data_IF_157906139831
#
_entry.id   IF_157906139831
#
_cell.length_a   1.000
_cell.length_b   1.000
_cell.length_c   1.000
_cell.angle_alpha   90.00
_cell.angle_beta   90.00
_cell.angle_gamma   90.00
#
_symmetry.space_group_name_H-M   'P 1'
#
loop_
_entity.id
_entity.type
_entity.pdbx_description
1 polymer ?
#
# COMPACT_ATOMS: atom_id res chain seq x y z
N UNK A 1 19.84 -24.32 6.93
CA UNK A 1 18.15 -23.23 6.86
C UNK A 1 18.33 -22.25 6.47
N UNK A 2 17.30 -22.07 4.70
CA UNK A 2 17.70 -21.69 3.91
C UNK A 2 17.62 -20.15 3.76
N UNK A 3 18.76 -19.45 3.43
CA UNK A 3 18.56 -18.08 4.04
C UNK A 3 17.78 -16.94 2.61
N UNK A 4 17.97 -18.12 1.20
CA UNK A 4 17.16 -17.73 0.03
C UNK A 4 15.96 -17.30 -0.17
N UNK A 5 15.16 -17.83 0.53
CA UNK A 5 13.88 -17.61 0.49
C UNK A 5 13.27 -16.23 0.92
N UNK A 6 13.91 -15.70 2.00
CA UNK A 6 13.82 -14.86 3.28
C UNK A 6 14.66 -13.44 2.65
N UNK A 7 15.67 -13.18 1.81
CA UNK A 7 16.21 -12.56 1.04
C UNK A 7 15.08 -11.85 -0.35
N UNK A 8 15.07 -13.09 -1.08
CA UNK A 8 14.48 -12.70 -2.38
C UNK A 8 12.12 -12.11 -2.12
N UNK A 9 11.86 -12.45 -1.01
CA UNK A 9 11.08 -11.61 -0.47
C UNK A 9 11.10 -10.80 0.26
N UNK A 10 12.15 -10.24 0.75
CA UNK A 10 12.19 -8.61 1.09
C UNK A 10 12.81 -7.90 -0.16
N UNK A 11 13.37 -8.52 -1.35
CA UNK A 11 13.19 -8.00 -2.51
C UNK A 11 12.34 -7.67 -3.12
N UNK A 12 11.07 -8.63 -2.87
CA UNK A 12 9.90 -8.21 -3.73
C UNK A 12 9.25 -7.18 -3.45
N UNK A 13 9.28 -7.85 -2.09
CA UNK A 13 8.12 -6.18 -1.24
C UNK A 13 9.06 -4.71 -1.56
N UNK A 14 10.26 -4.69 -1.54
CA UNK A 14 11.11 -3.34 -1.66
C UNK A 14 10.23 -2.82 -3.38
N UNK A 15 10.77 -3.35 -4.41
CA UNK A 15 10.40 -3.33 -5.44
C UNK A 15 8.62 -3.11 -5.70
N UNK A 16 8.06 -3.74 -4.97
CA UNK A 16 6.85 -3.51 -5.18
C UNK A 16 6.47 -2.38 -4.68
N UNK A 17 7.27 -1.57 -3.22
CA UNK A 17 6.91 -0.40 -2.76
C UNK A 17 7.42 0.63 -3.55
N UNK A 18 8.57 0.67 -4.69
CA UNK A 18 9.20 1.00 -5.56
C UNK A 18 8.30 1.21 -6.24
N UNK A 19 7.45 0.67 -7.40
CA UNK A 19 6.31 0.31 -8.26
C UNK A 19 5.05 1.11 -7.96
N UNK A 20 4.87 1.47 -6.57
CA UNK A 20 3.54 1.73 -6.27
C UNK A 20 3.67 3.49 -5.64
N UNK A 21 5.34 3.61 -5.30
CA UNK A 21 5.34 4.93 -5.00
C UNK A 21 5.43 5.56 -6.48
N UNK A 22 6.06 5.11 -7.09
CA UNK A 22 5.98 5.66 -9.08
C UNK A 22 4.68 5.97 -9.56
N UNK A 23 3.50 4.84 -9.35
CA UNK A 23 2.38 4.99 -9.54
C UNK A 23 1.63 6.12 -8.62
N UNK A 24 2.22 6.34 -7.48
CA UNK A 24 1.15 7.49 -6.70
C UNK A 24 2.01 8.95 -7.46
N UNK A 25 3.09 8.84 -7.86
CA UNK A 25 3.56 10.38 -8.14
C UNK A 25 3.14 10.38 -9.56
N UNK A 26 2.06 9.97 -10.78
CA UNK A 26 1.64 9.76 -11.61
C UNK A 26 0.20 10.39 -11.59
N UNK A 27 -0.81 9.85 -10.21
CA UNK A 27 -1.92 10.15 -10.07
C UNK A 27 -2.20 10.54 -9.18
N UNK A 28 -1.49 11.04 -8.05
CA UNK A 28 -1.88 11.50 -6.91
C UNK A 28 -2.14 12.53 -6.54
N UNK A 29 -3.40 13.55 -6.41
CA UNK A 29 -3.73 14.48 -6.33
C UNK A 29 -3.13 15.52 -5.80
N UNK A 30 -2.49 15.55 -5.08
CA UNK A 30 -1.66 16.39 -4.15
C UNK A 30 -0.97 17.68 -4.76
N UNK A 31 -0.77 18.08 -3.77
CA UNK A 31 -0.29 20.22 -3.98
C UNK A 31 0.91 19.50 -4.55
N UNK A 32 1.96 20.49 -5.05
CA UNK A 32 3.33 20.45 -5.77
C UNK A 32 3.91 19.77 -5.04
N UNK A 33 4.31 20.51 -3.39
CA UNK A 33 5.31 20.10 -2.52
C UNK A 33 5.10 18.65 -2.23
N UNK A 34 3.74 17.92 -2.02
CA UNK A 34 3.71 16.73 -1.70
C UNK A 34 3.80 15.64 -3.09
N UNK A 35 3.55 15.73 -4.08
CA UNK A 35 4.29 15.10 -5.34
C UNK A 35 5.44 15.31 -5.29
N UNK A 36 6.42 16.48 -5.03
CA UNK A 36 7.59 16.89 -5.01
C UNK A 36 8.34 16.17 -3.67
N UNK A 37 7.86 15.68 -2.43
CA UNK A 37 8.00 14.51 -1.39
C UNK A 37 7.97 13.33 -2.19
N UNK A 38 6.82 13.01 -3.02
CA UNK A 38 7.32 11.43 -3.83
C UNK A 38 8.48 11.41 -4.26
N UNK A 39 8.61 12.12 -5.59
CA UNK A 39 9.84 11.94 -6.25
C UNK A 39 11.03 12.12 -5.77
N UNK A 40 10.81 12.68 -4.52
CA UNK A 40 11.90 12.62 -3.73
C UNK A 40 12.24 11.49 -3.31
N UNK A 41 11.47 10.57 -2.75
CA UNK A 41 11.38 9.40 -2.07
C UNK A 41 11.50 8.13 -3.16
N UNK A 42 11.18 8.97 -4.05
CA UNK A 42 11.30 8.00 -5.11
C UNK A 42 12.90 7.97 -6.16
N UNK A 43 13.40 8.52 -6.08
CA UNK A 43 14.96 9.16 -5.88
C UNK A 43 15.88 8.24 -5.03
N UNK A 44 15.42 8.41 -3.93
CA UNK A 44 16.46 8.26 -2.93
C UNK A 44 16.12 6.43 -2.76
N UNK A 45 14.56 6.10 -3.08
CA UNK A 45 14.92 4.43 -3.11
C UNK A 45 15.91 3.78 -3.89
N UNK A 46 15.20 3.95 -5.40
CA UNK A 46 16.12 3.93 -6.42
C UNK A 46 17.66 3.66 -5.95
N UNK A 47 17.94 4.72 -5.48
CA UNK A 47 19.72 4.87 -5.35
C UNK A 47 20.15 3.97 -4.16
N UNK A 48 19.23 3.56 -3.19
CA UNK A 48 19.45 2.46 -2.09
C UNK A 48 19.79 1.02 -2.97
N UNK A 49 21.29 0.58 -2.09
CA UNK A 49 21.21 -0.81 -2.42
C UNK A 49 20.67 -2.09 -2.71
N UNK A 50 20.12 -2.67 -3.74
CA UNK A 50 18.64 -3.55 -3.80
C UNK A 50 18.83 -4.58 -2.71
N UNK A 51 20.00 -4.85 -2.47
CA UNK A 51 20.38 -6.61 -1.69
C UNK A 51 19.59 -6.88 -0.45
N UNK A 52 19.50 -5.85 0.51
CA UNK A 52 18.39 -5.59 1.35
C UNK A 52 18.55 -3.88 1.94
N UNK A 53 17.27 -3.63 1.94
CA UNK A 53 16.89 -2.30 2.66
C UNK A 53 16.57 -2.63 3.84
N UNK A 54 17.04 -2.32 4.83
CA UNK A 54 16.55 -3.22 6.83
C UNK A 54 15.31 -1.73 6.22
N UNK A 55 14.30 -1.81 7.02
CA UNK A 55 13.43 -0.96 7.89
C UNK A 55 14.01 0.60 8.45
N UNK A 56 15.07 0.25 9.06
CA UNK A 56 15.28 1.70 9.74
C UNK A 56 16.03 2.36 8.58
N UNK A 57 16.67 1.81 7.72
CA UNK A 57 17.27 2.89 6.30
C UNK A 57 16.26 3.40 6.34
N UNK A 58 14.85 3.00 6.12
CA UNK A 58 13.22 3.75 5.17
C UNK A 58 13.04 4.41 6.27
N UNK A 59 13.15 4.17 7.93
CA UNK A 59 12.86 5.18 8.67
C UNK A 59 13.78 6.00 8.53
N UNK A 60 14.96 6.16 9.08
CA UNK A 60 15.81 7.32 8.96
C UNK A 60 15.96 8.26 7.68
N UNK A 61 15.31 7.35 6.74
CA UNK A 61 15.06 8.31 5.40
C UNK A 61 14.00 9.62 5.59
N UNK A 62 13.28 8.81 5.91
CA UNK A 62 11.41 9.48 5.91
C UNK A 62 11.43 10.34 7.06
N UNK A 63 12.09 10.18 8.22
CA UNK A 63 11.79 10.78 9.69
C UNK A 63 12.90 12.01 9.88
N UNK A 64 14.33 11.75 9.27
CA UNK A 64 15.46 12.39 9.41
C UNK A 64 15.97 13.59 8.24
N UNK A 65 16.32 12.43 6.60
CA UNK A 65 16.64 12.84 5.67
C UNK A 65 15.83 13.99 5.03
N UNK A 66 14.21 13.57 4.77
CA UNK A 66 13.00 14.33 3.99
C UNK A 66 12.70 15.17 5.15
N UNK A 67 13.07 14.92 6.53
CA UNK A 67 12.49 16.32 7.78
C UNK A 67 13.96 17.26 7.32
N UNK A 68 15.22 17.02 7.18
CA UNK A 68 16.11 18.44 7.40
C UNK A 68 16.05 18.57 6.06
N UNK A 69 15.28 18.04 4.74
CA UNK A 69 15.45 18.62 3.54
C UNK A 69 14.24 20.03 2.91
N UNK A 70 13.37 19.81 4.80
CA UNK A 70 12.06 20.86 4.72
C UNK A 70 10.95 19.84 3.49
N UNK A 71 11.24 18.75 3.27
CA UNK A 71 10.09 18.12 2.19
C UNK A 71 10.20 16.78 3.07
N UNK A 72 8.57 17.13 3.90
CA UNK A 72 7.56 16.13 4.71
C UNK A 72 6.20 16.35 5.15
N UNK A 73 5.59 15.66 5.17
CA UNK A 73 3.88 15.40 5.50
C UNK A 73 4.04 15.62 6.90
N UNK A 74 2.79 15.74 7.87
CA UNK A 74 2.83 16.30 9.00
C UNK A 74 3.34 15.12 9.71
N UNK A 75 3.68 15.73 11.30
CA UNK A 75 4.35 14.69 12.00
C UNK A 75 3.34 13.68 12.94
N UNK A 76 1.74 14.51 12.74
CA UNK A 76 1.01 13.37 13.08
C UNK A 76 -0.05 13.26 12.82
N UNK A 77 -0.68 12.25 12.23
CA UNK A 77 -2.14 11.79 11.31
C UNK A 77 -3.51 13.17 12.19
N UNK A 78 -3.74 13.45 11.63
CA UNK A 78 -5.10 13.75 10.98
C UNK A 78 -6.22 13.64 10.40
N UNK A 79 -7.16 13.13 10.85
CA UNK A 79 -8.55 12.90 10.35
C UNK A 79 -9.16 14.30 10.64
N UNK A 80 -10.19 14.25 9.13
CA UNK A 80 -11.22 15.23 9.75
C UNK A 80 -12.50 14.46 8.90
N UNK A 81 -12.59 14.15 7.48
CA UNK A 81 -13.62 13.64 7.04
C UNK A 81 -13.48 12.19 7.10
N UNK A 82 -12.66 11.52 7.41
CA UNK A 82 -12.27 10.08 7.98
C UNK A 82 -11.86 9.92 9.64
N UNK A 83 -12.61 10.88 10.17
CA UNK A 83 -12.48 10.99 12.05
C UNK A 83 -13.79 10.22 12.60
N UNK A 84 -13.83 9.24 12.87
CA UNK A 84 -14.17 8.24 14.13
C UNK A 84 -14.99 9.22 15.01
N UNK A 85 -16.12 8.36 15.73
CA UNK A 85 -16.36 9.30 16.79
C UNK A 85 -15.86 8.39 18.08
N UNK A 86 -14.66 7.98 17.42
CA UNK A 86 -13.92 7.07 18.82
C UNK A 86 -12.76 6.11 17.86
N UNK A 87 -11.50 6.67 18.42
CA UNK A 87 -10.33 6.73 17.89
C UNK A 87 -9.93 5.36 16.91
N UNK A 88 -10.75 4.03 17.55
CA UNK A 88 -10.56 2.69 16.65
C UNK A 88 -11.44 2.76 15.53
N UNK A 89 -12.01 3.78 15.34
CA UNK A 89 -13.43 3.49 14.17
C UNK A 89 -12.76 4.56 13.32
N UNK A 90 -13.32 3.92 11.85
CA UNK A 90 -12.65 4.75 10.80
C UNK A 90 -11.44 5.09 10.49
N UNK A 91 -10.74 6.15 10.49
CA UNK A 91 -9.51 6.56 10.21
C UNK A 91 -8.95 5.56 8.78
N UNK A 92 -7.61 5.61 9.51
CA UNK A 92 -6.34 4.65 8.19
C UNK A 92 -7.56 4.08 7.21
N UNK A 93 -8.53 2.88 7.09
CA UNK A 93 -9.31 2.27 6.57
C UNK A 93 -10.13 3.29 5.65
N UNK A 94 -10.52 4.64 6.15
CA UNK A 94 -11.83 5.17 5.47
C UNK A 94 -10.48 6.12 4.52
N UNK A 95 -9.09 6.59 5.22
CA UNK A 95 -8.50 7.64 3.72
C UNK A 95 -8.35 6.75 2.65
N UNK A 96 -7.66 5.31 3.04
CA UNK A 96 -7.30 4.30 1.95
C UNK A 96 -8.20 4.17 1.13
N UNK A 97 -9.84 3.47 1.32
CA UNK A 97 -10.54 3.76 0.44
C UNK A 97 -10.87 5.09 -0.13
N UNK A 98 -10.92 6.24 0.61
CA UNK A 98 -10.62 7.31 -0.27
C UNK A 98 -9.91 8.13 -1.37
N UNK A 99 -8.39 7.47 -0.92
CA UNK A 99 -7.39 7.10 -1.55
C UNK A 99 -7.61 6.36 -3.07
N UNK A 100 -7.59 5.49 -2.91
CA UNK A 100 -7.83 4.64 -4.70
C UNK A 100 -9.53 4.89 -4.79
N UNK A 101 -10.17 5.52 -4.18
CA UNK A 101 -11.47 6.10 -5.60
C UNK A 101 -10.88 7.42 -6.11
N UNK A 102 -10.00 8.09 -5.55
CA UNK A 102 -9.51 9.41 -6.06
C UNK A 102 -8.82 8.86 -7.28
N UNK A 103 -7.81 7.83 -6.58
CA UNK A 103 -6.78 7.52 -7.84
C UNK A 103 -7.57 7.21 -8.90
N UNK A 104 -8.32 6.48 -9.03
CA UNK A 104 -9.13 5.54 -10.14
C UNK A 104 -9.99 6.62 -11.01
N UNK A 105 -10.82 7.81 -10.08
CA UNK A 105 -11.18 9.13 -10.83
C UNK A 105 -9.99 9.80 -11.59
N UNK A 106 -8.57 10.38 -11.01
CA UNK A 106 -7.51 10.39 -11.51
C UNK A 106 -7.12 9.82 -12.96
N UNK A 107 -6.77 8.50 -12.72
CA UNK A 107 -6.65 7.76 -14.44
C UNK A 107 -8.05 7.58 -15.30
N UNK A 108 -8.96 7.85 -14.74
CA UNK A 108 -9.88 8.23 -15.49
C UNK A 108 -10.07 9.89 -16.07
N UNK A 109 -10.05 10.64 -15.95
CA UNK A 109 -9.88 12.39 -15.87
C UNK A 109 -8.81 12.53 -16.57
N UNK A 110 -7.81 11.88 -16.19
CA UNK A 110 -5.83 12.07 -17.17
C UNK A 110 -5.74 11.22 -18.01
N UNK A 111 -6.67 10.78 -19.28
CA UNK A 111 -5.72 9.55 -19.87
C UNK A 111 -4.22 9.34 -19.90
N UNK A 112 -3.29 10.54 -20.42
CA UNK A 112 -2.38 10.43 -20.63
C UNK A 112 -1.29 10.76 -19.34
N UNK A 113 -2.07 10.29 -17.91
CA UNK A 113 -0.67 10.59 -16.79
C UNK A 113 -0.18 9.41 -16.38
N UNK A 114 -0.27 7.79 -17.40
CA UNK A 114 0.23 7.42 -17.32
C UNK A 114 0.96 6.90 -18.75
N UNK A 115 0.57 7.97 -19.67
CA UNK A 115 1.67 7.27 -20.84
C UNK A 115 3.24 7.61 -20.65
N UNK A 116 3.94 6.50 -21.39
CA UNK A 116 4.74 6.10 -21.26
C UNK A 116 5.39 5.79 -20.33
N UNK A 117 5.08 5.15 -19.56
CA UNK A 117 4.62 3.84 -18.45
C UNK A 117 4.93 3.03 -18.53
N UNK A 118 4.92 1.58 -17.31
CA UNK A 118 3.90 0.89 -17.95
C UNK A 118 2.75 0.24 -17.59
N UNK A 119 2.30 1.21 -17.50
CA UNK A 119 0.83 1.78 -16.54
C UNK A 119 0.34 1.97 -18.05
N UNK A 120 0.95 2.75 -18.86
CA UNK A 120 0.16 2.99 -20.16
C UNK A 120 -1.25 1.94 -20.96
N UNK A 121 -2.47 2.07 -21.09
CA UNK A 121 -3.48 1.65 -21.59
C UNK A 121 -4.20 0.33 -20.35
N UNK A 122 -3.47 0.37 -19.45
CA UNK A 122 -4.08 -0.90 -18.68
C UNK A 122 -5.30 0.40 -17.82
N UNK A 123 -6.55 -0.76 -18.25
CA UNK A 123 -7.45 0.04 -17.64
C UNK A 123 -7.87 -0.32 -15.81
N UNK A 124 -6.58 -1.50 -15.66
CA UNK A 124 -6.50 -1.99 -14.16
C UNK A 124 -5.68 -1.46 -13.50
N UNK A 125 -4.80 -0.95 -14.03
CA UNK A 125 -3.69 -0.35 -13.06
C UNK A 125 -3.76 0.28 -11.51
N UNK A 126 -5.02 0.86 -11.57
CA UNK A 126 -5.31 1.30 -10.14
C UNK A 126 -5.62 -0.06 -9.21
N UNK A 127 -6.50 -0.46 -9.80
CA UNK A 127 -7.11 -1.75 -9.15
C UNK A 127 -6.31 -3.02 -8.79
N UNK A 128 -5.33 -2.99 -9.81
CA UNK A 128 -4.06 -4.01 -9.40
C UNK A 128 -3.25 -3.34 -8.00
N UNK A 129 -2.89 -1.96 -8.48
CA UNK A 129 -1.92 -1.65 -7.07
C UNK A 129 -2.56 -1.71 -6.30
N UNK A 130 -4.38 -1.29 -6.30
CA UNK A 130 -4.82 -1.46 -4.83
C UNK A 130 -5.01 -2.72 -4.41
N UNK A 131 -5.00 -3.49 -5.12
CA UNK A 131 -5.06 -5.10 -4.63
C UNK A 131 -4.15 -5.66 -3.98
N UNK A 132 -2.39 -5.40 -5.05
CA UNK A 132 -1.56 -5.95 -4.19
C UNK A 132 -0.97 -5.04 -2.99
N UNK A 133 -1.83 -3.50 -2.73
CA UNK A 133 -1.27 -2.64 -1.44
C UNK A 133 -1.97 -3.36 -0.53
N UNK A 134 -3.50 -4.16 -0.46
CA UNK A 134 -4.26 -4.77 -0.06
C UNK A 134 -3.37 -5.92 0.40
N UNK A 135 -2.92 -6.85 -0.20
CA UNK A 135 -2.18 -8.38 -0.34
C UNK A 135 -1.70 -8.03 0.60
N UNK A 136 -0.50 -7.23 0.34
CA UNK A 136 0.66 -7.11 0.91
C UNK A 136 0.87 -6.51 2.33
N UNK A 137 0.36 -5.27 2.08
CA UNK A 137 0.59 -3.88 3.72
C UNK A 137 -0.03 -3.50 4.07
N UNK A 138 -1.48 -3.67 3.91
CA UNK A 138 -2.78 -3.67 4.87
C UNK A 138 -2.89 -4.20 6.00
N UNK A 139 -2.87 -3.55 7.07
CA UNK A 139 -3.07 -4.31 8.22
C UNK A 139 -3.99 -5.78 8.83
N UNK A 140 -5.71 -5.03 8.51
CA UNK A 140 -6.23 -5.91 8.63
C UNK A 140 -6.54 -7.57 7.73
N UNK A 141 -5.81 -8.37 8.01
CA UNK A 141 -5.91 -9.61 7.15
C UNK A 141 -7.25 -10.07 6.87
N UNK A 142 -8.07 -10.29 7.36
CA UNK A 142 -9.34 -10.61 7.40
C UNK A 142 -10.18 -9.69 6.06
N UNK A 143 -10.07 -7.90 6.49
CA UNK A 143 -10.36 -7.72 5.56
C UNK A 143 -9.88 -7.46 4.25
N UNK A 144 -8.79 -7.88 3.82
CA UNK A 144 -7.70 -8.34 2.71
C UNK A 144 -8.15 -9.68 2.29
N UNK A 145 -8.16 -10.49 2.76
CA UNK A 145 -9.06 -11.30 2.12
C UNK A 145 -10.42 -11.48 1.43
N UNK A 146 -11.37 -10.79 2.34
CA UNK A 146 -12.47 -10.11 1.80
C UNK A 146 -12.14 -9.31 0.53
N UNK A 147 -11.40 -8.37 0.45
CA UNK A 147 -11.08 -8.02 -0.55
C UNK A 147 -10.78 -8.45 -2.13
N UNK A 148 -9.77 -9.86 -1.67
CA UNK A 148 -9.15 -10.43 -2.58
C UNK A 148 -10.01 -11.58 -3.46
N UNK A 149 -11.16 -11.90 -2.46
CA UNK A 149 -12.21 -12.75 -2.67
C UNK A 149 -12.56 -12.17 -3.47
N UNK A 150 -13.54 -10.29 -3.46
CA UNK A 150 -14.25 -9.46 -4.67
C UNK A 150 -13.19 -9.47 -5.69
N UNK A 151 -11.86 -9.13 -5.84
CA UNK A 151 -11.48 -8.97 -6.83
C UNK A 151 -11.13 -10.38 -7.72
N UNK A 152 -10.95 -11.68 -7.17
CA UNK A 152 -11.08 -12.80 -8.32
C UNK A 152 -12.36 -13.33 -8.80
N UNK A 153 -13.23 -12.46 -8.28
CA UNK A 153 -14.62 -12.67 -8.83
C UNK A 153 -14.91 -11.91 -9.92
N UNK A 154 -14.25 -11.14 -10.37
CA UNK A 154 -14.92 -9.88 -11.05
C UNK A 154 -14.12 -8.92 -11.74
N UNK A 155 -12.50 -8.47 -10.53
CA UNK A 155 -11.83 -7.64 -10.85
C UNK A 155 -11.30 -7.60 -12.78
N UNK A 156 -11.37 -8.92 -13.31
CA UNK A 156 -10.75 -9.05 -14.89
C UNK A 156 -11.24 -8.84 -15.79
N UNK A 157 -12.88 -8.37 -15.72
CA UNK A 157 -14.14 -8.36 -16.34
C UNK A 157 -13.75 -6.61 -16.49
N UNK A 158 -13.26 -5.35 -15.90
CA UNK A 158 -13.11 -4.29 -16.23
C UNK A 158 -11.73 -3.97 -17.49
N UNK A 159 -12.28 -3.04 -17.93
CA UNK A 159 -12.01 -3.03 -19.92
C UNK A 159 -11.56 -1.24 -19.72
N UNK A 160 -12.30 -0.39 -18.93
CA UNK A 160 -12.25 1.00 -19.11
C UNK A 160 -11.92 1.75 -18.08
N UNK A 161 -11.21 2.78 -17.81
CA UNK A 161 -11.23 3.22 -16.65
C UNK A 161 -12.21 3.78 -15.85
N UNK A 162 -13.27 4.44 -16.56
CA UNK A 162 -14.63 4.36 -16.23
C UNK A 162 -15.27 3.06 -15.70
N UNK A 163 -14.82 2.32 -16.00
CA UNK A 163 -15.25 0.84 -15.58
C UNK A 163 -14.92 0.39 -14.40
N UNK A 164 -13.49 0.91 -13.67
CA UNK A 164 -12.82 0.84 -12.92
C UNK A 164 -12.98 1.36 -11.61
N UNK A 165 -13.58 2.97 -11.97
CA UNK A 165 -14.44 4.00 -10.64
C UNK A 165 -15.63 3.35 -10.07
N UNK A 166 -16.78 2.61 -11.46
CA UNK A 166 -17.52 1.79 -10.87
C UNK A 166 -17.35 0.59 -10.62
N UNK A 167 -16.39 -0.62 -10.78
CA UNK A 167 -16.62 -1.68 -10.04
C UNK A 167 -15.80 -1.21 -8.90
N UNK A 168 -14.96 -0.02 -8.49
CA UNK A 168 -14.45 -0.16 -6.96
C UNK A 168 -15.54 0.64 -6.34
N UNK A 169 -16.31 1.38 -6.30
CA UNK A 169 -17.75 2.28 -6.34
C UNK A 169 -18.43 0.82 -5.99
N UNK A 170 -19.07 -0.22 -6.20
CA UNK A 170 -19.52 -1.24 -6.56
C UNK A 170 -19.33 -2.06 -5.66
N UNK A 171 -18.05 -2.77 -5.26
CA UNK A 171 -17.63 -3.06 -4.09
C UNK A 171 -17.71 -2.59 -3.23
N UNK A 172 -16.92 -1.11 -3.06
CA UNK A 172 -17.01 -0.69 -1.92
C UNK A 172 -19.29 -0.22 -1.13
N UNK A 173 -19.51 -0.44 -1.88
CA UNK A 173 -21.12 -0.85 -1.45
C UNK A 173 -20.96 -2.09 -0.57
N UNK A 174 -21.05 -3.24 -1.58
CA UNK A 174 -20.99 -4.55 -1.12
C UNK A 174 -20.62 -4.83 0.30
N UNK A 175 -19.19 -4.21 0.52
CA UNK A 175 -18.28 -4.07 2.28
C UNK A 175 -19.67 -3.18 2.84
N UNK A 176 -19.97 -2.14 2.28
CA UNK A 176 -20.75 -1.26 3.46
C UNK A 176 -22.22 -2.02 4.01
N UNK A 177 -22.84 -3.06 2.72
CA UNK A 177 -24.11 -3.63 2.81
C UNK A 177 -23.58 -4.54 4.32
N UNK A 178 -22.73 -5.54 3.91
CA UNK A 178 -22.15 -6.59 4.51
C UNK A 178 -21.85 -6.32 6.34
N UNK A 179 -21.02 -4.90 6.26
CA UNK A 179 -20.26 -3.94 7.40
C UNK A 179 -21.87 -3.16 8.62
N UNK A 180 -22.81 -2.82 7.93
CA UNK A 180 -24.24 -2.62 8.46
C UNK A 180 -24.33 -2.87 9.53
N UNK A 181 -24.91 -2.39 10.23
CA UNK A 181 -24.54 -3.18 11.76
C UNK A 181 -23.64 -3.76 12.63
N UNK A 182 -22.58 -4.24 12.23
CA UNK A 182 -21.52 -4.81 12.52
C UNK A 182 -21.06 -4.05 13.65
N UNK A 183 -20.55 -4.47 14.85
CA UNK A 183 -19.53 -4.07 16.21
C UNK A 183 -18.25 -3.43 15.90
N UNK A 184 -17.95 -3.13 14.62
CA UNK A 184 -16.77 -2.54 13.97
C UNK A 184 -17.24 -1.11 13.05
N UNK A 185 -18.70 -0.66 13.50
CA UNK A 185 -19.37 0.02 12.77
C UNK A 185 -19.36 1.48 13.73
N UNK A 186 -19.20 2.65 13.00
CA UNK A 186 -19.41 4.08 14.11
C UNK A 186 -20.89 4.17 14.09
N UNK A 187 -21.12 4.31 15.14
CA UNK A 187 -22.60 4.76 15.58
C UNK A 187 -22.89 5.91 14.64
N UNK A 188 -21.71 7.19 14.44
CA UNK A 188 -21.96 8.66 13.59
C UNK A 188 -21.72 8.70 12.31
N UNK A 189 -21.38 7.27 11.82
CA UNK A 189 -21.22 7.13 10.37
C UNK A 189 -22.00 5.78 9.83
N UNK A 190 -22.97 5.13 10.12
CA UNK A 190 -23.49 3.98 9.66
C UNK A 190 -23.75 3.85 7.99
N UNK A 191 -23.42 2.62 7.90
CA UNK A 191 -22.72 2.05 6.72
C UNK A 191 -24.04 2.09 5.83
N UNK A 192 -24.09 2.80 4.81
CA UNK A 192 -25.21 2.67 4.03
C UNK A 192 -25.02 2.73 1.85
N UNK A 193 -25.65 2.42 1.55
CA UNK A 193 -25.79 2.18 -0.05
C UNK A 193 -25.28 3.67 -0.17
N UNK A 194 -23.85 4.18 -0.83
CA UNK A 194 -23.32 5.56 -0.73
C UNK A 194 -23.16 5.50 -2.03
N UNK A 195 -23.66 7.09 -3.04
CA UNK A 195 -24.09 8.00 -2.30
C UNK A 195 -25.69 7.86 -1.73
N UNK A 196 -25.96 8.58 -0.71
CA UNK A 196 -27.24 8.25 -0.38
C UNK A 196 -28.28 9.59 -1.43
N UNK A 197 -29.60 9.37 -1.54
CA UNK A 197 -30.14 10.33 -2.27
C UNK A 197 -29.71 12.03 -1.96
N UNK A 198 -29.93 12.20 -0.62
CA UNK A 198 -29.47 13.31 -0.30
C UNK A 198 -28.21 13.88 -1.33
N UNK A 199 -27.11 12.97 -1.20
CA UNK A 199 -26.10 13.30 -2.02
C UNK A 199 -26.13 13.45 -3.32
N UNK A 200 -26.89 12.77 -3.91
CA UNK A 200 -26.98 12.51 -5.62
C UNK A 200 -28.12 11.87 -5.71
N UNK A 201 -29.61 12.41 -6.01
CA UNK A 201 -31.05 12.28 -6.17
C UNK A 201 -31.02 11.55 -7.72
N UNK A 202 -30.29 12.09 -8.75
CA UNK A 202 -29.88 11.54 -10.03
C UNK A 202 -29.17 10.41 -9.90
N UNK A 203 -28.69 9.88 -8.95
CA UNK A 203 -28.11 8.44 -8.97
C UNK A 203 -28.74 7.30 -8.92
N UNK A 204 -30.07 8.06 -8.27
CA UNK A 204 -31.29 6.56 -7.98
C UNK A 204 -32.42 7.05 -8.88
N UNK A 205 -32.68 5.68 -9.26
CA UNK A 205 -34.19 5.35 -10.08
C UNK A 205 -34.98 4.44 -9.39
N UNK A 206 -36.16 4.10 -9.74
CA UNK A 206 -37.20 2.92 -9.58
C UNK A 206 -37.17 2.14 -10.65
N UNK A 207 -37.02 1.28 -10.90
CA UNK A 207 -37.61 0.80 -11.70
C UNK A 207 -38.58 -0.59 -11.60
N UNK A 208 -39.69 -0.33 -12.02
CA UNK A 208 -40.71 -1.76 -11.63
C UNK A 208 -41.41 -2.16 -9.91
N UNK A 209 -40.73 -0.43 -8.86
CA UNK A 209 -41.28 -0.38 -7.55
C UNK A 209 -40.30 -0.78 -6.80
N UNK A 210 -38.55 -1.17 -7.68
CA UNK A 210 -37.72 -1.51 -6.83
C UNK A 210 -36.45 -0.29 -6.88
N UNK A 211 -35.97 -0.60 -6.19
CA UNK A 211 -34.69 0.67 -6.48
C UNK A 211 -33.60 0.16 -7.24
N UNK A 212 -32.67 1.46 -8.42
CA UNK A 212 -31.57 0.67 -9.12
C UNK A 212 -31.04 1.91 -9.03
N UNK A 213 -29.70 1.94 -9.52
CA UNK A 213 -28.86 3.12 -9.99
C UNK A 213 -28.86 2.86 -11.55
N UNK A 214 -28.92 4.78 -11.89
CA UNK A 214 -28.24 5.17 -12.83
C UNK A 214 -26.81 5.38 -12.44
N UNK A 215 -25.75 4.04 -12.94
CA UNK A 215 -24.74 3.95 -13.06
C UNK A 215 -24.33 5.00 -13.88
N UNK A 216 -24.51 5.92 -15.00
CA UNK A 216 -24.46 7.30 -15.44
C UNK A 216 -23.99 8.23 -14.76
N UNK A 217 -25.05 8.61 -13.99
CA UNK A 217 -25.25 9.66 -13.10
C UNK A 217 -24.02 9.55 -11.85
N UNK A 218 -24.22 7.78 -11.11
CA UNK A 218 -23.01 7.73 -10.55
C UNK A 218 -21.76 7.66 -11.08
N UNK A 219 -21.29 7.27 -11.92
CA UNK A 219 -20.16 7.86 -12.89
C UNK A 219 -19.85 9.70 -12.64
N UNK A 220 -20.60 10.16 -12.90
CA UNK A 220 -20.54 11.91 -13.23
C UNK A 220 -20.64 12.51 -11.29
N UNK A 221 -21.14 11.61 -10.97
CA UNK A 221 -21.11 12.54 -9.21
C UNK A 221 -19.43 11.92 -8.32
N UNK A 222 -19.12 10.38 -9.04
CA UNK A 222 -17.82 9.67 -8.53
C UNK A 222 -16.59 10.94 -8.97
N UNK A 223 -16.59 11.05 -10.48
CA UNK A 223 -15.83 12.01 -11.29
C UNK A 223 -15.39 13.42 -10.21
N UNK A 224 -17.03 13.93 -10.04
CA UNK A 224 -16.83 15.39 -9.30
C UNK A 224 -16.25 15.15 -8.09
N UNK A 225 -17.55 14.30 -7.02
CA UNK A 225 -16.88 13.96 -5.58
C UNK A 225 -15.09 13.55 -5.15
N UNK A 226 -14.41 12.15 -6.19
CA UNK A 226 -13.34 12.31 -6.02
C UNK A 226 -12.36 13.21 -6.79
N UNK A 227 -13.04 13.97 -7.63
CA UNK A 227 -11.83 14.67 -8.50
C UNK A 227 -11.10 15.68 -7.33
N UNK A 228 -9.76 15.85 -8.06
CA UNK A 228 -8.72 16.71 -7.70
C UNK A 228 -9.83 18.54 -7.09
N UNK A 229 -10.58 18.88 -7.54
CA UNK A 229 -11.18 20.28 -7.65
C UNK A 229 -12.08 19.67 -6.22
N UNK A 230 -12.70 18.87 -5.88
CA UNK A 230 -13.35 18.85 -4.69
C UNK A 230 -12.41 18.65 -3.39
N UNK A 231 -11.02 18.42 -3.26
CA UNK A 231 -10.00 18.66 -2.28
C UNK A 231 -10.12 19.73 -1.45
N UNK A 232 -10.51 19.84 -0.58
CA UNK A 232 -10.66 20.94 0.51
C UNK A 232 -8.81 20.91 1.25
N UNK A 233 -8.59 22.34 0.31
CA UNK A 233 -6.96 22.53 1.75
C UNK A 233 -7.56 23.43 2.58
N UNK A 234 -8.38 23.21 3.49
CA UNK A 234 -8.70 24.20 4.66
C UNK A 234 -7.48 23.53 5.39
N UNK A 235 -7.79 22.00 5.89
CA UNK A 235 -7.00 22.03 7.00
C UNK A 235 -5.46 21.29 6.67
N UNK A 236 -4.80 21.54 5.12
CA UNK A 236 -3.35 21.39 4.95
C UNK A 236 -2.52 22.34 5.68
N UNK A 237 -1.61 21.99 6.22
CA UNK A 237 -0.27 22.56 6.72
C UNK A 237 0.00 24.09 6.18
N UNK A 238 -0.20 25.01 6.48
CA UNK A 238 0.28 26.17 5.67
C UNK A 238 2.06 26.57 5.78
N UNK A 239 2.36 25.67 6.62
CA UNK A 239 4.32 25.78 6.35
C UNK A 239 4.61 25.46 5.23
N UNK A 240 4.21 24.53 4.32
CA UNK A 240 4.70 24.66 2.92
C UNK A 240 4.66 25.41 1.96
N UNK A 241 4.05 26.03 2.17
CA UNK A 241 3.51 27.16 1.45
C UNK A 241 4.51 28.03 0.77
N UNK A 242 4.88 28.94 2.22
CA UNK A 242 5.80 30.26 2.22
C UNK A 242 7.34 29.79 1.94
N UNK A 243 7.48 29.29 1.97
CA UNK A 243 8.74 28.97 1.37
C UNK A 243 9.10 29.56 -0.44
N UNK A 244 8.12 28.77 -1.12
CA UNK A 244 8.24 29.39 -3.03
C UNK A 244 7.43 30.73 -2.73
N UNK A 245 7.08 31.34 -1.82
CA UNK A 245 7.22 32.99 -2.51
C UNK A 245 8.14 34.14 -1.83
N UNK A 246 9.20 33.31 -0.67
CA UNK A 246 10.10 34.15 -0.79
C UNK A 246 11.20 34.07 -1.56
N UNK A 247 11.29 33.02 -2.61
CA UNK A 247 12.56 32.92 -3.65
C UNK A 247 12.16 33.66 -4.82
N UNK A 248 11.15 34.11 -5.02
CA UNK A 248 10.40 34.89 -5.74
C UNK A 248 10.83 36.64 -5.97
N UNK A 249 11.36 37.09 -5.22
CA UNK A 249 11.49 38.65 -4.45
C UNK A 249 12.12 38.92 -3.54
N UNK A 250 13.43 39.08 -4.61
CA UNK A 250 14.80 40.18 -4.57
C UNK A 250 15.32 39.87 -5.72
N UNK A 251 14.99 40.95 -6.89
CA UNK A 251 15.88 42.08 -6.38
C UNK A 251 14.72 43.59 -7.57
N UNK A 252 14.96 44.47 -6.58
CA UNK A 252 14.57 46.06 -6.87
C UNK A 252 15.34 47.00 -6.39
N UNK A 253 16.71 47.04 -6.52
CA UNK A 253 16.86 48.21 -6.01
C UNK A 253 17.71 49.02 -7.73
N UNK A 254 17.17 50.26 -7.91
CA UNK A 254 17.63 51.59 -9.33
C UNK A 254 19.12 51.98 -9.28
N UNK A 255 19.74 51.64 -9.62
CA UNK A 255 20.48 52.93 -10.96
C UNK A 255 20.65 52.85 -12.30
N UNK A 256 20.39 53.93 -12.73
CA UNK A 256 20.49 54.96 -13.66
C UNK A 256 21.55 54.11 -15.29
N UNK A 257 20.93 54.66 -16.30
CA UNK A 257 21.40 54.69 -17.55
C UNK A 257 22.79 55.83 -17.75
N UNK A 258 23.70 55.53 -19.14
CA UNK A 258 23.44 55.74 -19.96
C UNK A 258 24.13 54.52 -21.00
N UNK A 259 23.58 54.60 -22.32
CA UNK A 259 23.73 55.41 -23.79
C UNK A 259 25.09 54.29 -24.31
N UNK A 260 24.48 53.70 -24.99
CA UNK A 260 25.46 53.70 -26.38
C UNK A 260 26.47 52.36 -27.03
N UNK A 261 26.04 52.09 -28.04
CA UNK A 261 26.46 51.43 -29.04
C UNK A 261 27.26 49.57 -28.99
N UNK A 262 26.20 49.37 -30.39
CA UNK A 262 26.93 48.07 -31.42
C UNK A 262 27.91 47.10 -31.17
N UNK A 263 27.26 45.74 -31.03
CA UNK A 263 28.02 44.99 -32.18
C UNK A 263 28.31 43.65 -31.57
N UNK A 264 27.74 42.06 -32.34
CA UNK A 264 28.32 40.80 -32.59
C UNK A 264 28.92 39.95 -31.28
N UNK A 265 28.24 38.93 -31.60
CA UNK A 265 29.29 37.55 -30.78
C UNK A 265 28.44 36.22 -30.01
N UNK A 266 27.76 35.64 -30.67
CA UNK A 266 27.62 34.32 -30.30
C UNK A 266 28.53 33.55 -29.98
N UNK A 267 28.55 32.69 -28.95
CA UNK A 267 28.69 31.41 -28.41
C UNK A 267 28.67 31.21 -26.75
N UNK A 268 28.48 29.73 -26.60
CA UNK A 268 28.62 29.06 -25.40
C UNK A 268 28.15 29.62 -23.99
N UNK A 269 27.74 28.49 -23.31
CA UNK A 269 26.89 27.42 -23.43
C UNK A 269 26.22 26.52 -22.20
N UNK A 270 25.90 25.78 -22.70
CA UNK A 270 24.13 25.05 -21.66
C UNK A 270 24.97 24.52 -20.39
N UNK A 271 24.39 24.67 -19.16
CA UNK A 271 24.34 24.06 -17.85
C UNK A 271 23.62 22.45 -17.75
N UNK A 272 24.57 21.76 -17.60
CA UNK A 272 23.95 20.38 -17.94
C UNK A 272 22.97 19.73 -17.11
N UNK A 273 21.67 19.56 -17.45
CA UNK A 273 20.71 18.81 -16.98
C UNK A 273 20.50 17.62 -16.98
N UNK A 274 20.87 16.72 -16.06
CA UNK A 274 20.75 15.18 -15.98
C UNK A 274 19.62 15.00 -16.01
N UNK A 275 18.30 14.89 -17.08
CA UNK A 275 17.30 14.14 -17.09
C UNK A 275 17.22 12.61 -17.26
N UNK A 276 16.93 12.38 -15.91
CA UNK A 276 16.98 10.95 -15.73
C UNK A 276 15.33 10.41 -16.57
N UNK A 277 15.01 9.80 -17.79
CA UNK A 277 14.38 9.43 -18.62
C UNK A 277 13.60 7.78 -18.24
N UNK A 278 12.28 8.29 -18.74
CA UNK A 278 11.72 6.69 -18.11
C UNK A 278 12.27 5.16 -18.82
N UNK A 279 13.55 5.38 -19.03
CA UNK A 279 14.76 4.14 -19.28
C UNK A 279 15.13 3.84 -18.29
N UNK A 280 15.12 3.74 -17.00
CA UNK A 280 15.81 3.19 -15.94
C UNK A 280 15.05 2.20 -15.65
N UNK A 281 13.89 2.25 -15.58
CA UNK A 281 12.84 1.08 -15.23
C UNK A 281 13.01 -0.08 -15.73
N UNK A 282 12.74 0.83 -17.18
CA UNK A 282 13.24 -0.56 -18.08
C UNK A 282 14.44 -1.62 -18.35
N UNK A 283 15.48 -1.08 -17.70
CA UNK A 283 16.65 -1.09 -17.84
C UNK A 283 17.06 -2.41 -16.16
N UNK A 284 16.00 -2.23 -15.02
CA UNK A 284 16.26 -2.79 -14.08
C UNK A 284 15.25 -4.72 -14.44
N UNK A 285 14.52 -4.61 -15.65
CA UNK A 285 13.51 -5.66 -15.99
C UNK A 285 13.76 -6.41 -16.44
N UNK A 286 15.29 -6.15 -17.48
CA UNK A 286 16.02 -6.61 -18.28
C UNK A 286 17.36 -7.99 -17.79
N UNK A 287 16.88 -8.78 -16.58
CA UNK A 287 17.79 -10.03 -16.23
C UNK A 287 16.76 -11.01 -16.46
N UNK A 288 17.40 -12.12 -17.22
CA UNK A 288 16.84 -12.98 -17.91
C UNK A 288 16.53 -14.27 -16.43
N UNK A 289 15.82 -14.85 -16.14
CA UNK A 289 15.08 -16.13 -15.42
C UNK A 289 15.65 -17.02 -16.67
N UNK A 290 16.18 -17.94 -16.12
CA UNK A 290 16.71 -18.83 -16.83
C UNK A 290 15.69 -19.87 -16.73
N UNK A 291 15.24 -20.29 -17.71
CA UNK A 291 14.00 -21.43 -18.05
C UNK A 291 14.99 -22.68 -17.94
N UNK A 292 14.47 -23.98 -17.21
CA UNK A 292 15.33 -24.85 -16.92
C UNK A 292 13.33 -25.71 -17.98
N UNK A 293 14.73 -26.26 -19.28
CA UNK A 293 13.76 -27.49 -20.07
C UNK A 293 13.07 -29.09 -19.42
N UNK A 294 11.76 -29.32 -19.85
CA UNK A 294 11.50 -30.30 -19.08
C UNK A 294 11.91 -31.73 -20.04
N UNK A 295 12.14 -33.04 -19.42
CA UNK A 295 12.91 -34.19 -20.06
C UNK A 295 11.49 -35.26 -19.33
N UNK A 296 11.20 -35.40 -20.42
CA UNK A 296 10.31 -36.67 -20.36
C UNK A 296 11.23 -37.96 -21.17
N UNK A 297 11.44 -39.13 -20.36
CA UNK A 297 11.12 -40.40 -20.53
C UNK A 297 10.49 -41.58 -19.39
N UNK A 298 9.06 -42.36 -19.40
CA UNK A 298 8.94 -42.99 -19.06
C UNK A 298 9.60 -44.32 -19.20
N UNK A 299 9.32 -45.94 -18.33
CA UNK A 299 8.18 -46.18 -17.40
C UNK A 299 8.80 -47.34 -17.09
N UNK A 300 8.35 -47.36 -15.81
CA UNK A 300 8.27 -49.50 -15.83
C UNK A 300 8.27 -50.18 -13.98
N UNK A 301 7.04 -50.18 -13.29
CA UNK A 301 6.75 -50.94 -12.47
C UNK A 301 5.63 -50.78 -11.44
N UNK A 302 4.83 -51.31 -11.48
CA UNK A 302 3.39 -51.57 -10.61
C UNK A 302 4.08 -51.84 -9.10
N UNK A 303 3.33 -50.66 -8.71
CA UNK A 303 2.05 -51.30 -7.33
C UNK A 303 0.61 -50.58 -7.26
N UNK A 304 -0.63 -51.30 -7.30
CA UNK A 304 -1.68 -50.89 -7.51
C UNK A 304 -2.14 -50.70 -5.88
N UNK A 305 -2.69 -49.22 -5.77
CA UNK A 305 -3.43 -48.73 -4.56
C UNK A 305 -4.64 -47.88 -4.76
N UNK A 306 -5.81 -47.93 -5.04
CA UNK A 306 -6.60 -46.95 -5.24
C UNK A 306 -6.90 -46.85 -3.22
N UNK A 307 -6.42 -45.82 -2.90
CA UNK A 307 -7.18 -45.11 -1.44
C UNK A 307 -7.07 -43.66 -1.25
N UNK A 308 -8.64 -43.28 -1.35
CA UNK A 308 -9.15 -41.78 -1.12
C UNK A 308 -8.09 -41.10 0.05
N UNK A 309 -8.35 -39.84 0.26
CA UNK A 309 -8.42 -39.11 1.35
C UNK A 309 -7.12 -38.36 2.34
N UNK A 310 -7.25 -37.45 2.57
CA UNK A 310 -6.62 -36.94 3.63
C UNK A 310 -7.24 -36.97 4.61
N UNK A 311 -6.94 -38.04 5.09
CA UNK A 311 -6.74 -39.10 6.29
C UNK A 311 -5.91 -38.68 7.25
N UNK A 312 -6.13 -37.70 8.66
CA UNK A 312 -5.04 -37.93 9.66
C UNK A 312 -4.95 -39.17 10.42
N UNK A 313 -3.81 -40.04 10.34
CA UNK A 313 -3.77 -41.76 10.92
C UNK A 313 -4.10 -41.03 12.22
N UNK A 314 -4.25 -42.46 13.24
CA UNK A 314 -4.91 -42.38 14.41
C UNK A 314 -2.98 -42.51 14.87
N UNK A 315 -1.81 -42.79 14.22
CA UNK A 315 -0.37 -43.05 14.64
C UNK A 315 -0.09 -40.85 14.66
N UNK A 316 -0.01 -40.55 13.81
CA UNK A 316 0.21 -39.01 13.72
C UNK A 316 -0.51 -38.59 15.32
N UNK A 317 -1.74 -38.57 15.97
CA UNK A 317 -2.12 -38.12 16.32
C UNK A 317 -1.34 -38.96 17.83
N UNK A 318 -1.34 -40.03 17.93
CA UNK A 318 -0.59 -40.68 18.85
C UNK A 318 0.84 -40.45 18.83
N UNK A 319 1.38 -39.91 17.73
CA UNK A 319 3.06 -39.50 18.01
C UNK A 319 3.06 -38.16 18.30
N UNK A 320 2.06 -37.11 18.20
CA UNK A 320 2.11 -35.78 18.85
C UNK A 320 1.21 -35.90 20.64
N UNK A 321 0.43 -36.82 20.86
CA UNK A 321 0.35 -37.36 22.44
C UNK A 321 1.48 -37.87 22.58
N UNK A 322 2.27 -38.71 22.26
CA UNK A 322 3.96 -39.44 22.86
C UNK A 322 5.18 -38.39 23.14
N UNK A 323 4.61 -37.39 22.39
CA UNK A 323 6.08 -35.86 22.37
C UNK A 323 5.30 -35.30 23.01
N UNK A 324 3.75 -34.89 23.50
CA UNK A 324 3.59 -34.19 24.23
C UNK A 324 3.51 -35.12 25.91
N UNK A 325 3.34 -36.20 25.88
CA UNK A 325 3.45 -36.90 27.55
C UNK A 325 4.86 -36.82 27.71
N UNK A 326 5.81 -37.18 26.62
CA UNK A 326 7.26 -37.36 27.04
C UNK A 326 7.84 -35.74 27.99
N UNK A 327 7.28 -34.89 27.27
CA UNK A 327 7.96 -33.33 27.09
C UNK A 327 7.51 -33.09 28.46
N UNK A 328 6.05 -33.22 29.15
CA UNK A 328 5.50 -33.15 30.17
C UNK A 328 6.17 -33.84 31.21
N UNK A 329 6.82 -34.67 30.98
CA UNK A 329 7.20 -36.33 32.01
C UNK A 329 8.95 -35.77 32.19
N UNK A 330 9.31 -34.91 31.10
CA UNK A 330 10.35 -34.36 31.01
C UNK A 330 10.59 -33.00 31.97
N UNK A 331 9.66 -32.07 31.59
CA UNK A 331 9.72 -31.34 32.54
C UNK A 331 9.12 -31.56 34.11
N UNK A 332 8.44 -32.33 34.30
CA UNK A 332 8.27 -32.74 36.28
C UNK A 332 9.39 -33.46 36.45
N UNK A 333 10.45 -34.22 35.70
CA UNK A 333 11.56 -34.60 36.74
C UNK A 333 12.82 -33.64 36.78
N UNK A 334 12.74 -32.73 35.53
CA UNK A 334 13.58 -31.22 35.61
C UNK A 334 12.61 -30.53 36.86
N UNK A 335 12.01 -29.85 37.42
CA UNK A 335 11.21 -29.38 38.37
C UNK A 335 11.77 -30.16 39.41
N UNK A 336 11.18 -31.60 39.43
CA UNK A 336 11.52 -32.92 40.82
C UNK A 336 12.79 -32.69 41.08
N UNK A 337 14.52 -32.60 39.68
CA UNK A 337 15.69 -32.68 40.12
C UNK A 337 15.57 -31.46 40.65
N UNK A 338 15.23 -30.23 40.05
CA UNK A 338 15.01 -28.61 40.98
C UNK A 338 14.69 -28.31 41.96
N UNK A 339 13.83 -29.27 42.41
CA UNK A 339 13.32 -29.21 43.76
C UNK A 339 13.97 -29.99 45.02
N UNK A 340 14.27 -31.02 44.72
CA UNK A 340 15.31 -31.78 45.62
C UNK A 340 16.93 -31.04 45.55
N UNK A 341 16.82 -30.61 44.44
CA UNK A 341 18.34 -29.90 44.59
C UNK A 341 18.39 -28.76 45.56
N UNK A 342 17.18 -28.02 45.51
CA UNK A 342 16.85 -26.82 46.18
C UNK A 342 16.34 -26.87 47.64
N UNK A 343 15.68 -28.33 47.93
CA UNK A 343 16.02 -28.57 49.61
C UNK A 343 17.04 -29.24 49.86
N UNK A 344 18.20 -29.66 49.18
CA UNK A 344 19.35 -30.21 49.71
C UNK A 344 20.03 -29.18 49.91
N UNK A 345 20.44 -28.24 48.87
CA UNK A 345 21.01 -27.10 49.38
C UNK A 345 20.17 -26.69 50.52
N UNK A 346 18.82 -26.25 51.09
CA UNK A 346 18.56 -25.54 52.23
C UNK A 346 19.01 -26.94 53.13
N UNK A 347 19.25 -27.89 53.33
CA UNK A 347 19.67 -28.70 54.57
C UNK A 347 21.10 -28.72 54.75
N UNK A 348 21.63 -28.20 53.28
CA UNK A 348 23.30 -27.68 53.71
C UNK A 348 23.42 -26.77 54.57
N UNK A 349 22.73 -25.56 54.80
CA UNK A 349 22.98 -24.43 55.31
C UNK A 349 22.02 -24.32 56.91
N UNK A 350 21.80 -25.56 57.04
CA UNK A 350 20.93 -25.60 58.39
C UNK A 350 21.78 -26.86 59.66
N UNK A 351 22.85 -26.97 58.92
CA UNK A 351 24.09 -27.90 59.98
C UNK A 351 24.65 -26.92 60.95
N UNK A 352 24.16 -26.59 62.06
CA UNK A 352 24.62 -25.95 63.14
C UNK A 352 26.41 -26.40 63.03
N UNK A 353 27.19 -25.29 63.21
CA UNK A 353 28.45 -25.69 63.98
C UNK A 353 28.32 -26.58 65.37
N UNK A 354 28.88 -27.11 65.62
CA UNK A 354 29.30 -28.07 66.64
C UNK A 354 30.73 -27.94 66.57
#
# INVERSE_FOLDING_TARGET
MSLKPLITRTVHYFYYFLFLCYFFIQLFPGRPHVVKLLETLQEWLVSMPLDKIPYDAILDLVNNKMRISGIYLTNHVEWVGCQGSRAQLRGYPCSLWKLFHSLTVQAAAQPNALANTEFEGDALATLKTMRGYIREFFGCRECAQHFEAMAKESMDSVKTADEAVLWLWRKHNLVNKRLAGAPSEDPESPKVEWPTPELCSACHEEINGLHNWNEKEVLVFLKRHYGAQEISLKYADPISDHREAEDGKSDNLHTKEPGGGADAGHNNKPHDQMNVGPGFMNKLLQKPIEQEKPSEQKVGGRMSVSFLGLGFSNIDMSLCVVLYVTSCLFLMIMYFFFRVRSKRWKIRYNRPYV
#
